data_IF_787867584299
#
_entry.id   IF_787867584299
#
_cell.length_a   1.000
_cell.length_b   1.000
_cell.length_c   1.000
_cell.angle_alpha   90.00
_cell.angle_beta   90.00
_cell.angle_gamma   90.00
#
_symmetry.space_group_name_H-M   'P 1'
#
loop_
_entity.id
_entity.type
_entity.pdbx_description
1 polymer ?
#
# COMPACT_ATOMS: atom_id res chain seq x y z
N UNK A 1 40.53 15.37 -27.69
CA UNK A 1 39.25 14.89 -28.03
C UNK A 1 38.97 15.80 -29.29
N UNK A 2 37.83 15.37 -29.50
CA UNK A 2 37.60 16.79 -31.28
C UNK A 2 36.66 17.97 -30.16
N UNK A 3 36.97 18.85 -30.59
CA UNK A 3 36.07 20.15 -29.79
C UNK A 3 34.46 20.52 -30.29
N UNK A 4 33.47 21.15 -30.13
CA UNK A 4 32.43 21.16 -30.17
C UNK A 4 32.06 21.65 -31.91
N UNK A 5 33.12 22.76 -31.78
CA UNK A 5 33.40 22.75 -33.27
C UNK A 5 33.15 22.44 -34.13
N UNK A 6 34.56 21.07 -34.09
CA UNK A 6 34.58 20.18 -34.93
C UNK A 6 33.54 19.18 -34.95
N UNK A 7 32.55 18.95 -34.46
CA UNK A 7 31.24 18.63 -34.43
C UNK A 7 30.19 18.55 -35.57
N UNK A 8 30.24 19.96 -34.44
CA UNK A 8 28.92 20.68 -34.62
C UNK A 8 29.13 21.45 -35.56
N UNK A 9 30.23 22.32 -35.92
CA UNK A 9 30.25 23.65 -36.83
C UNK A 9 30.03 24.67 -35.52
N UNK A 10 30.91 25.95 -36.53
CA UNK A 10 31.12 27.00 -35.05
C UNK A 10 29.71 27.84 -34.46
N UNK A 11 29.15 27.69 -35.17
CA UNK A 11 27.34 28.58 -34.97
C UNK A 11 26.71 27.63 -34.08
N UNK A 12 26.61 26.14 -34.39
CA UNK A 12 25.64 25.28 -33.15
C UNK A 12 26.64 25.39 -31.95
N UNK A 13 27.69 25.12 -32.29
CA UNK A 13 29.14 25.28 -30.86
C UNK A 13 28.91 26.39 -30.44
N UNK A 14 28.84 27.77 -30.56
CA UNK A 14 28.40 28.74 -30.10
C UNK A 14 27.18 28.91 -29.62
N UNK A 15 26.27 28.38 -29.79
CA UNK A 15 24.88 28.46 -29.71
C UNK A 15 24.62 27.55 -28.36
N UNK A 16 25.22 26.54 -28.48
CA UNK A 16 25.13 25.66 -27.24
C UNK A 16 26.01 25.65 -26.16
N UNK A 17 27.40 26.93 -26.10
CA UNK A 17 28.05 26.90 -25.18
C UNK A 17 27.52 28.05 -24.80
N UNK A 18 26.86 29.29 -25.12
CA UNK A 18 25.84 30.27 -24.59
C UNK A 18 24.81 29.33 -23.78
N UNK A 19 24.12 28.79 -24.36
CA UNK A 19 22.96 27.91 -22.96
C UNK A 19 24.05 27.27 -21.91
N UNK A 20 24.89 26.24 -22.04
CA UNK A 20 26.01 26.40 -21.19
C UNK A 20 26.44 26.90 -20.16
N UNK A 21 26.63 28.49 -20.24
CA UNK A 21 27.20 29.08 -19.86
C UNK A 21 25.94 29.32 -18.67
N UNK A 22 24.98 29.67 -18.61
CA UNK A 22 24.03 30.03 -18.49
C UNK A 22 23.03 28.60 -17.50
N UNK A 23 23.21 27.95 -17.91
CA UNK A 23 22.32 26.46 -17.57
C UNK A 23 23.41 25.14 -17.55
N UNK A 24 24.51 25.50 -17.53
CA UNK A 24 25.83 24.05 -17.54
C UNK A 24 25.01 22.76 -16.80
N UNK A 25 24.00 22.01 -16.68
CA UNK A 25 23.59 21.28 -16.16
C UNK A 25 22.03 21.30 -16.56
N UNK A 26 21.26 19.96 -16.11
CA UNK A 26 19.54 20.12 -16.46
C UNK A 26 19.28 20.43 -15.13
N UNK A 27 19.92 20.66 -13.78
CA UNK A 27 18.39 21.13 -12.90
C UNK A 27 18.35 22.46 -12.76
N UNK A 28 17.06 22.78 -12.52
CA UNK A 28 16.50 24.19 -12.97
C UNK A 28 16.07 24.59 -11.45
N UNK A 29 15.83 23.99 -10.51
CA UNK A 29 15.88 24.27 -8.97
C UNK A 29 16.35 23.89 -8.28
N UNK A 30 17.31 24.05 -6.97
CA UNK A 30 17.80 24.01 -5.68
C UNK A 30 16.78 23.47 -5.01
N UNK A 31 15.74 23.59 -4.73
CA UNK A 31 14.64 22.99 -3.76
C UNK A 31 13.52 22.06 -4.74
N UNK A 32 13.57 20.96 -3.43
CA UNK A 32 12.56 20.55 -3.44
C UNK A 32 10.92 20.44 -3.20
N UNK A 33 10.45 19.79 -4.13
CA UNK A 33 8.90 20.12 -4.48
C UNK A 33 7.89 19.54 -3.76
N UNK A 34 8.31 18.46 -3.24
CA UNK A 34 7.71 17.32 -1.87
C UNK A 34 8.78 17.22 -0.98
N UNK A 35 7.89 17.00 0.21
CA UNK A 35 8.98 16.39 1.51
C UNK A 35 8.20 15.40 1.98
N UNK A 36 8.36 14.53 2.30
CA UNK A 36 7.62 13.36 3.40
C UNK A 36 7.25 14.21 4.64
N UNK A 37 5.93 13.92 5.16
CA UNK A 37 5.54 14.05 6.36
C UNK A 37 4.99 12.73 7.44
N UNK A 38 5.71 13.06 8.70
CA UNK A 38 5.25 12.25 9.53
C UNK A 38 3.80 11.68 9.65
N UNK A 39 2.84 12.71 8.96
CA UNK A 39 1.70 12.35 9.07
C UNK A 39 0.84 11.51 8.09
N UNK A 40 2.03 10.95 6.76
CA UNK A 40 1.71 10.73 6.02
C UNK A 40 2.24 8.68 6.03
N UNK A 41 3.04 9.22 6.92
CA UNK A 41 3.85 7.42 7.00
C UNK A 41 2.57 6.41 8.60
N UNK A 42 2.79 5.42 7.94
CA UNK A 42 1.66 4.37 8.90
C UNK A 42 3.13 3.35 9.05
N UNK A 43 2.83 2.96 10.07
CA UNK A 43 4.39 1.92 10.71
C UNK A 43 3.62 0.68 10.80
N UNK A 44 3.94 -0.45 9.88
CA UNK A 44 3.77 -1.94 10.16
C UNK A 44 4.16 -2.39 11.15
N UNK A 45 3.12 -3.11 11.78
CA UNK A 45 3.61 -3.86 12.41
C UNK A 45 2.89 -5.54 12.12
N UNK A 46 3.44 -6.77 12.66
CA UNK A 46 2.57 -7.90 12.65
C UNK A 46 2.83 -8.11 14.65
N UNK A 47 1.67 -8.48 14.70
CA UNK A 47 1.85 -9.27 15.99
C UNK A 47 0.42 -10.57 16.23
N UNK A 48 1.34 -11.75 16.70
CA UNK A 48 0.12 -13.03 16.59
C UNK A 48 0.24 -13.22 18.26
N UNK A 49 0.39 -12.76 18.90
CA UNK A 49 0.23 -13.45 20.50
C UNK A 49 0.28 -12.24 21.86
N UNK A 50 -0.19 -12.60 22.81
CA UNK A 50 -0.10 -11.91 23.84
C UNK A 50 1.47 -11.48 24.69
N UNK A 51 1.49 -12.59 25.09
CA UNK A 51 3.16 -12.75 25.62
C UNK A 51 4.33 -13.37 24.49
N UNK A 52 5.50 -13.34 25.07
CA UNK A 52 6.68 -13.94 24.84
C UNK A 52 7.53 -12.88 23.60
N UNK A 53 8.36 -14.10 23.41
CA UNK A 53 9.62 -13.10 22.07
C UNK A 53 9.58 -13.00 21.40
N UNK A 54 9.51 -11.68 20.50
CA UNK A 54 9.82 -10.71 18.97
C UNK A 54 10.20 -12.02 18.28
N UNK A 55 9.29 -12.72 16.82
CA UNK A 55 9.93 -13.91 16.32
C UNK A 55 10.75 -13.19 14.94
N UNK A 56 11.35 -13.21 14.32
CA UNK A 56 12.08 -12.36 13.15
C UNK A 56 11.47 -13.08 11.99
N UNK A 57 10.99 -12.54 11.23
CA UNK A 57 10.14 -12.90 9.89
C UNK A 57 11.09 -12.42 8.56
N UNK A 58 11.90 -10.99 8.39
CA UNK A 58 12.61 -10.59 7.65
C UNK A 58 13.74 -10.11 7.62
N UNK A 59 14.83 -10.19 7.09
CA UNK A 59 16.19 -9.72 7.45
C UNK A 59 17.28 -10.16 8.43
N UNK A 60 17.55 -9.81 9.52
CA UNK A 60 18.94 -10.30 10.11
C UNK A 60 18.88 -10.11 11.76
N UNK A 61 19.39 -10.85 12.73
CA UNK A 61 19.18 -10.02 14.11
C UNK A 61 19.23 -8.89 14.38
N UNK A 62 20.79 -7.81 13.56
CA UNK A 62 20.90 -6.78 13.93
C UNK A 62 19.79 -5.51 13.03
N UNK A 63 19.08 -5.69 11.79
CA UNK A 63 18.19 -5.13 10.88
C UNK A 63 16.83 -5.89 10.76
N UNK A 64 16.62 -6.48 11.20
CA UNK A 64 15.34 -7.64 11.35
C UNK A 64 13.98 -6.71 10.95
N UNK A 65 13.05 -7.46 10.49
CA UNK A 65 11.72 -7.44 10.99
C UNK A 65 10.83 -8.46 11.69
N UNK A 66 10.52 -7.82 12.98
CA UNK A 66 9.90 -9.04 13.65
C UNK A 66 8.49 -9.11 13.59
N UNK A 67 7.73 -10.34 13.75
CA UNK A 67 6.78 -10.22 14.59
C UNK A 67 6.58 -10.12 15.89
N UNK A 68 5.79 -9.42 16.25
CA UNK A 68 6.06 -9.33 18.12
C UNK A 68 5.08 -9.52 18.46
N UNK A 69 5.37 -9.93 20.41
CA UNK A 69 3.81 -9.77 21.22
C UNK A 69 3.66 -8.88 21.34
N UNK A 70 2.00 -8.77 22.13
CA UNK A 70 1.96 -7.28 22.96
C UNK A 70 2.81 -7.05 23.97
N UNK A 71 3.61 -7.79 24.88
CA UNK A 71 4.54 -7.76 25.19
C UNK A 71 5.72 -6.80 24.53
N UNK A 72 6.28 -7.39 23.60
CA UNK A 72 7.56 -7.13 22.81
C UNK A 72 7.35 -5.38 22.35
N UNK A 73 5.91 -4.99 21.43
CA UNK A 73 5.51 -4.00 20.61
C UNK A 73 6.16 -2.86 21.56
N UNK A 74 6.21 -2.79 22.92
CA UNK A 74 6.00 -1.47 23.62
C UNK A 74 6.94 -0.67 22.70
N UNK A 75 8.02 -0.92 23.39
CA UNK A 75 9.31 -0.08 23.03
C UNK A 75 9.07 0.11 21.04
N UNK A 76 8.91 -0.32 20.51
CA UNK A 76 8.62 -0.08 18.73
C UNK A 76 7.30 0.91 18.60
N UNK A 77 6.51 0.72 19.56
CA UNK A 77 5.20 1.65 19.27
C UNK A 77 5.61 2.78 20.18
N UNK A 78 6.44 3.13 21.23
CA UNK A 78 7.17 4.10 21.71
C UNK A 78 7.67 4.84 20.90
N UNK A 79 8.66 4.56 20.27
CA UNK A 79 9.77 5.02 19.32
C UNK A 79 8.98 5.71 18.25
N UNK A 80 7.95 4.76 17.34
CA UNK A 80 7.42 5.52 16.43
C UNK A 80 6.39 6.67 17.01
N UNK A 81 5.76 6.54 18.08
CA UNK A 81 4.95 7.43 18.83
C UNK A 81 6.27 9.26 18.91
N UNK A 82 7.04 9.08 19.62
CA UNK A 82 8.33 10.01 19.84
C UNK A 82 8.40 10.97 18.56
N UNK A 83 8.35 9.74 17.05
CA UNK A 83 8.68 10.37 15.95
C UNK A 83 7.27 11.00 15.24
N UNK A 84 6.41 11.06 15.97
CA UNK A 84 4.85 11.91 15.61
C UNK A 84 4.22 10.79 14.76
N UNK A 85 4.69 9.57 14.29
CA UNK A 85 4.03 8.82 13.80
C UNK A 85 2.95 8.22 14.63
N UNK A 86 1.51 8.78 13.88
CA UNK A 86 0.46 8.27 14.44
C UNK A 86 -0.89 7.14 13.97
N UNK A 87 0.01 6.18 13.04
CA UNK A 87 -0.68 5.28 12.47
C UNK A 87 -0.15 3.81 12.56
N UNK A 88 -0.85 2.97 13.01
CA UNK A 88 -0.29 1.89 13.02
C UNK A 88 -0.76 0.76 11.58
N UNK A 89 -0.01 0.31 11.25
CA UNK A 89 -0.83 -1.46 10.16
C UNK A 89 -0.62 -2.14 11.12
N UNK A 90 -1.59 -3.22 11.43
CA UNK A 90 -2.05 -4.04 12.18
C UNK A 90 -1.79 -5.17 11.33
N UNK A 91 -0.88 -6.69 11.23
CA UNK A 91 -1.32 -7.51 10.67
C UNK A 91 -0.53 -8.54 11.79
N UNK A 92 -1.41 -9.65 11.42
CA UNK A 92 -1.33 -11.65 12.31
C UNK A 92 -0.76 -12.21 11.23
N UNK A 93 -0.81 -13.08 12.43
CA UNK A 93 0.13 -14.34 11.63
C UNK A 93 -0.93 -14.82 10.46
N UNK A 94 -0.32 -15.30 9.51
CA UNK A 94 -1.41 -15.91 8.48
C UNK A 94 -0.44 -17.47 8.00
N UNK A 95 -0.92 -18.44 9.37
CA UNK A 95 -0.50 -19.30 9.33
C UNK A 95 -0.80 -20.39 8.27
N UNK A 96 0.47 -20.74 7.52
CA UNK A 96 -0.11 -21.36 6.04
C UNK A 96 -1.19 -22.47 6.68
N UNK A 97 -2.62 -22.52 5.94
CA UNK A 97 -2.86 -24.05 5.88
C UNK A 97 -3.33 -24.77 7.29
N UNK A 98 -3.69 -23.73 8.24
CA UNK A 98 -4.97 -24.05 9.00
C UNK A 98 -5.95 -23.35 8.61
N UNK A 99 -6.72 -24.33 8.26
CA UNK A 99 -8.57 -24.69 7.70
C UNK A 99 -9.15 -24.67 8.99
N UNK A 100 -10.46 -24.01 8.75
CA UNK A 100 -11.53 -24.42 9.87
C UNK A 100 -11.71 -23.73 11.51
N UNK A 101 -10.74 -22.96 11.81
CA UNK A 101 -11.49 -21.91 12.66
C UNK A 101 -11.39 -20.53 12.57
N UNK A 102 -11.48 -19.91 11.51
CA UNK A 102 -11.89 -18.97 10.98
C UNK A 102 -12.34 -17.89 12.58
N UNK A 103 -13.42 -17.68 12.92
CA UNK A 103 -14.24 -17.78 14.45
C UNK A 103 -12.81 -16.87 15.14
N UNK A 104 -12.15 -18.19 15.65
CA UNK A 104 -11.10 -18.67 16.53
C UNK A 104 -10.15 -17.53 16.08
N UNK A 105 -9.64 -17.52 15.29
CA UNK A 105 -8.35 -16.37 14.51
C UNK A 105 -9.09 -15.09 14.75
N UNK A 106 -10.52 -14.94 14.53
CA UNK A 106 -10.98 -13.53 14.47
C UNK A 106 -10.95 -13.00 15.85
N UNK A 107 -11.42 -14.16 16.40
CA UNK A 107 -11.58 -13.31 18.45
C UNK A 107 -10.28 -12.95 18.28
N UNK A 108 -9.09 -14.20 18.50
CA UNK A 108 -7.38 -13.79 18.61
C UNK A 108 -7.05 -12.79 18.29
N UNK A 109 -7.08 -12.27 17.02
CA UNK A 109 -6.99 -10.62 16.82
C UNK A 109 -8.09 -9.75 17.16
N UNK A 110 -9.12 -9.73 17.26
CA UNK A 110 -9.57 -9.07 18.09
C UNK A 110 -9.18 -8.67 19.36
N UNK A 111 -8.77 -9.70 20.45
CA UNK A 111 -7.92 -9.84 21.72
C UNK A 111 -6.71 -8.80 21.53
N UNK A 112 -5.75 -8.91 20.36
CA UNK A 112 -4.42 -8.59 19.86
C UNK A 112 -4.86 -7.01 20.25
N UNK A 113 -5.99 -6.41 19.14
CA UNK A 113 -6.39 -5.07 18.94
C UNK A 113 -6.99 -4.56 20.06
N UNK A 114 -7.78 -5.22 21.16
CA UNK A 114 -7.67 -4.20 22.34
C UNK A 114 -6.54 -4.08 23.25
N UNK A 115 -5.80 -5.01 22.89
CA UNK A 115 -4.62 -4.92 24.11
C UNK A 115 -3.43 -3.46 23.28
N UNK A 116 -3.61 -3.51 21.78
CA UNK A 116 -2.59 -2.44 21.37
C UNK A 116 -3.60 -1.60 21.22
N UNK A 117 -4.46 -1.10 21.14
CA UNK A 117 -4.98 0.13 21.52
C UNK A 117 -5.00 0.50 22.52
N UNK A 118 -4.57 -0.78 23.75
CA UNK A 118 -4.69 0.07 25.37
C UNK A 118 -2.77 0.83 25.25
N UNK A 119 -2.01 0.27 24.36
CA UNK A 119 -0.71 0.46 24.55
C UNK A 119 -0.47 1.87 23.33
N UNK A 120 -1.06 2.23 22.33
CA UNK A 120 -1.03 3.37 21.43
C UNK A 120 -1.96 4.26 21.86
N UNK A 121 -2.98 4.29 23.13
CA UNK A 121 -4.02 5.17 23.11
C UNK A 121 -4.59 5.72 22.02
N UNK A 122 -5.81 6.45 21.98
CA UNK A 122 -7.05 6.88 21.69
C UNK A 122 -6.33 7.92 20.39
N UNK A 123 -5.40 8.38 20.71
CA UNK A 123 -5.32 9.33 18.86
C UNK A 123 -4.47 8.82 17.69
N UNK A 124 -4.26 7.43 18.00
CA UNK A 124 -3.97 6.16 17.14
C UNK A 124 -4.34 5.95 16.14
N UNK A 125 -4.32 6.16 14.88
CA UNK A 125 -5.24 5.47 13.80
C UNK A 125 -4.76 3.59 13.79
N UNK A 126 -5.39 3.06 14.20
CA UNK A 126 -4.91 1.59 13.70
C UNK A 126 -5.72 1.14 12.25
N UNK A 127 -5.01 0.73 11.46
CA UNK A 127 -5.34 -0.39 10.29
C UNK A 127 -5.22 -1.48 10.34
N UNK A 128 -6.08 -1.98 10.32
CA UNK A 128 -6.61 -3.75 10.45
C UNK A 128 -6.20 -4.55 9.03
N UNK A 129 -5.74 -5.01 8.46
CA UNK A 129 -5.34 -6.32 8.03
C UNK A 129 -5.83 -7.83 8.03
N UNK A 130 -7.36 -8.21 7.14
CA UNK A 130 -7.47 -9.58 7.94
C UNK A 130 -6.73 -10.61 6.89
N UNK A 131 -5.50 -10.47 6.36
CA UNK A 131 -4.87 -11.28 5.80
C UNK A 131 -4.57 -12.77 6.40
N UNK A 132 -4.38 -12.60 7.75
CA UNK A 132 -4.53 -13.52 8.75
C UNK A 132 -5.87 -14.69 8.76
N UNK A 133 -6.65 -14.21 8.53
CA UNK A 133 -8.20 -15.10 8.94
C UNK A 133 -8.27 -16.16 8.14
N UNK A 134 -7.63 -16.38 6.73
CA UNK A 134 -8.06 -17.64 5.62
C UNK A 134 -7.03 -17.66 5.24
N UNK A 135 -6.00 -17.27 4.87
CA UNK A 135 -4.87 -17.65 3.72
C UNK A 135 -4.53 -19.04 3.86
N UNK A 136 -4.61 -19.37 3.07
CA UNK A 136 -4.45 -21.34 2.92
C UNK A 136 -3.21 -21.84 2.40
N UNK A 137 -3.51 -23.00 1.79
CA UNK A 137 -1.49 -23.64 1.66
C UNK A 137 -1.04 -23.15 0.14
N UNK A 138 -2.34 -23.07 -0.77
CA UNK A 138 -2.39 -22.70 -2.42
C UNK A 138 -1.83 -21.26 -2.02
N UNK A 139 -1.76 -20.55 -1.22
CA UNK A 139 -1.44 -18.93 -1.00
C UNK A 139 -2.59 -18.51 -1.51
N UNK A 140 -4.00 -18.77 -1.82
CA UNK A 140 -4.89 -18.12 -2.20
C UNK A 140 -5.48 -17.59 -0.60
N UNK A 141 -6.57 -16.64 -0.58
CA UNK A 141 -7.33 -16.22 0.38
C UNK A 141 -8.49 -16.02 0.29
N UNK A 142 -9.48 -17.20 1.01
CA UNK A 142 -10.68 -17.42 0.92
C UNK A 142 -11.33 -18.40 2.29
N UNK A 143 -12.15 -18.32 2.41
CA UNK A 143 -12.82 -19.81 2.83
C UNK A 143 -13.10 -20.36 2.44
N UNK A 144 -12.39 -21.61 2.43
CA UNK A 144 -12.54 -23.33 1.84
C UNK A 144 -14.17 -23.69 1.61
N UNK A 145 -14.57 -23.75 0.77
CA UNK A 145 -15.52 -24.74 0.55
C UNK A 145 -15.60 -26.19 0.60
N UNK A 146 -16.87 -26.74 0.64
CA UNK A 146 -16.76 -28.45 0.64
C UNK A 146 -16.52 -28.84 -0.94
N UNK A 147 -15.39 -29.75 -0.98
CA UNK A 147 -14.70 -29.74 -2.35
C UNK A 147 -13.14 -28.83 -2.75
N UNK A 148 -12.80 -27.90 -1.39
CA UNK A 148 -11.31 -27.31 -1.93
C UNK A 148 -11.05 -26.50 -2.01
N UNK A 149 -12.20 -25.69 -3.00
CA UNK A 149 -12.09 -24.39 -3.56
C UNK A 149 -12.38 -23.15 -2.21
N UNK A 150 -12.66 -21.68 -3.15
CA UNK A 150 -13.10 -20.94 -2.54
C UNK A 150 -14.43 -20.87 -2.11
N UNK A 151 -15.21 -20.65 -1.29
CA UNK A 151 -16.22 -20.54 -0.95
C UNK A 151 -16.47 -18.21 -0.91
N UNK A 152 -16.41 -17.94 -2.01
CA UNK A 152 -17.03 -16.53 -2.33
C UNK A 152 -17.69 -15.77 -0.95
N UNK A 153 -18.78 -16.73 -0.87
CA UNK A 153 -19.79 -15.54 -0.20
C UNK A 153 -19.77 -15.66 1.60
N UNK A 154 -19.28 -16.70 1.61
CA UNK A 154 -18.95 -17.33 3.12
C UNK A 154 -17.18 -16.44 3.25
N UNK A 155 -16.19 -15.84 2.35
CA UNK A 155 -15.18 -15.04 2.26
C UNK A 155 -15.60 -13.80 2.38
N UNK A 156 -16.95 -13.15 1.93
CA UNK A 156 -17.46 -11.98 1.97
C UNK A 156 -18.04 -11.79 2.98
N UNK A 157 -18.79 -12.93 3.68
CA UNK A 157 -19.06 -12.64 5.27
C UNK A 157 -18.40 -12.62 6.35
N UNK A 158 -16.90 -13.55 6.47
CA UNK A 158 -16.19 -13.14 7.15
C UNK A 158 -15.62 -12.15 7.04
N UNK A 159 -15.47 -11.81 6.05
CA UNK A 159 -14.86 -10.00 6.07
C UNK A 159 -15.90 -8.79 6.47
N UNK A 160 -17.00 -9.17 6.05
CA UNK A 160 -18.22 -8.11 6.95
C UNK A 160 -18.08 -8.30 8.36
N UNK A 161 -17.77 -9.76 8.83
CA UNK A 161 -17.93 -9.98 9.84
C UNK A 161 -16.82 -9.00 11.11
N UNK A 162 -15.61 -9.65 10.24
CA UNK A 162 -14.21 -9.02 10.75
C UNK A 162 -14.32 -7.46 10.63
N UNK A 163 -15.01 -6.73 9.71
CA UNK A 163 -15.09 -5.11 9.70
C UNK A 163 -15.72 -4.77 11.05
N UNK A 164 -16.72 -5.19 11.49
CA UNK A 164 -17.45 -4.91 12.45
C UNK A 164 -17.09 -5.51 13.84
N UNK A 165 -16.54 -6.73 14.14
CA UNK A 165 -15.95 -6.95 15.12
C UNK A 165 -14.65 -6.40 15.55
N UNK A 166 -13.81 -5.68 14.47
CA UNK A 166 -12.43 -4.77 14.77
C UNK A 166 -12.98 -3.51 15.02
N UNK A 167 -13.42 -2.89 14.55
CA UNK A 167 -14.46 -1.41 14.71
C UNK A 167 -14.98 -1.89 16.36
N UNK A 168 -15.51 -2.81 16.99
CA UNK A 168 -16.13 -2.86 18.42
C UNK A 168 -14.72 -2.91 18.57
N UNK A 169 -13.84 -3.52 18.34
CA UNK A 169 -12.78 -3.37 19.34
C UNK A 169 -11.46 -2.21 19.03
N UNK A 170 -11.34 -1.20 18.28
CA UNK A 170 -11.02 -0.11 18.25
C UNK A 170 -10.20 0.17 17.06
N UNK A 171 -10.63 -0.95 16.28
CA UNK A 171 -9.48 -0.44 14.73
C UNK A 171 -10.49 0.93 14.33
N UNK A 172 -9.90 2.03 13.41
CA UNK A 172 -10.30 3.04 12.49
C UNK A 172 -10.20 2.78 11.40
N UNK A 173 -9.71 2.09 10.87
CA UNK A 173 -9.72 1.56 9.74
C UNK A 173 -9.35 0.04 8.85
N UNK A 174 -10.09 -0.69 8.28
CA UNK A 174 -9.75 -2.18 7.75
C UNK A 174 -9.31 -2.00 6.54
N UNK A 175 -8.31 -2.64 5.89
CA UNK A 175 -7.38 -2.46 4.41
C UNK A 175 -7.52 -3.73 3.86
N UNK A 176 -9.10 -4.21 2.93
CA UNK A 176 -9.60 -4.98 2.02
C UNK A 176 -8.04 -5.84 1.51
N UNK A 177 -8.57 -7.02 1.26
CA UNK A 177 -7.15 -8.10 0.72
C UNK A 177 -6.97 -7.54 -0.99
N UNK A 178 -7.97 -7.28 -1.93
CA UNK A 178 -7.88 -7.03 -3.07
C UNK A 178 -7.90 -8.62 -3.82
N UNK A 179 -8.40 -9.12 -3.53
CA UNK A 179 -8.36 -10.65 -4.52
C UNK A 179 -9.97 -11.35 -4.34
N UNK A 180 -10.91 -10.71 -3.87
CA UNK A 180 -12.28 -10.87 -4.09
C UNK A 180 -12.75 -9.43 -4.85
N UNK A 181 -13.62 -9.81 -5.77
CA UNK A 181 -14.76 -8.70 -6.25
C UNK A 181 -15.59 -8.34 -4.94
N UNK A 182 -15.78 -7.21 -4.77
CA UNK A 182 -17.08 -7.03 -3.98
C UNK A 182 -16.71 -6.80 -2.15
N UNK A 183 -15.43 -7.06 -2.31
CA UNK A 183 -14.89 -7.26 -0.65
C UNK A 183 -15.16 -5.45 -0.11
N UNK A 184 -15.18 -4.63 -0.65
CA UNK A 184 -15.09 -3.08 -0.32
C UNK A 184 -16.60 -2.60 -0.15
N UNK A 185 -17.35 -3.31 -1.21
CA UNK A 185 -19.32 -3.14 -0.67
C UNK A 185 -19.73 -3.91 0.73
N UNK A 186 -19.38 -5.16 0.31
CA UNK A 186 -19.65 -6.14 1.60
C UNK A 186 -19.48 -5.63 3.08
N UNK A 187 -18.27 -5.23 3.38
CA UNK A 187 -17.42 -4.22 4.62
C UNK A 187 -18.09 -3.21 5.11
N UNK A 188 -18.51 -1.88 3.69
CA UNK A 188 -19.13 -0.56 3.97
C UNK A 188 -20.41 -1.25 4.21
N UNK A 189 -21.15 -2.23 3.61
CA UNK A 189 -22.72 -2.22 3.55
C UNK A 189 -22.72 -2.83 5.52
N UNK A 190 -22.17 -3.51 5.87
CA UNK A 190 -21.98 -4.36 7.19
C UNK A 190 -21.48 -3.06 8.26
N UNK A 191 -20.54 -2.36 7.83
CA UNK A 191 -20.32 -1.14 8.78
C UNK A 191 -21.25 -0.21 9.22
N UNK A 192 -22.14 0.35 7.64
CA UNK A 192 -23.19 0.69 7.81
C UNK A 192 -24.64 0.31 8.52
N UNK A 193 -24.94 -0.67 8.12
CA UNK A 193 -26.22 -1.69 8.94
C UNK A 193 -25.72 -1.65 10.75
N UNK A 194 -24.84 -1.28 10.41
CA UNK A 194 -24.58 -1.19 12.28
C UNK A 194 -24.23 -0.26 12.79
N UNK A 195 -24.02 0.90 11.61
CA UNK A 195 -23.92 2.33 12.39
C UNK A 195 -22.58 2.78 12.85
N UNK A 196 -21.35 1.69 12.14
CA UNK A 196 -19.87 2.21 12.24
C UNK A 196 -19.34 3.02 11.20
N UNK A 197 -18.44 3.95 12.06
CA UNK A 197 -17.61 4.84 11.16
C UNK A 197 -16.30 4.42 10.47
N UNK A 198 -16.13 3.34 10.52
CA UNK A 198 -14.61 2.70 10.23
C UNK A 198 -14.35 2.92 9.15
N UNK A 199 -13.39 3.56 8.91
CA UNK A 199 -12.58 4.15 7.11
C UNK A 199 -12.40 2.66 6.70
N UNK A 200 -12.76 2.21 5.39
CA UNK A 200 -12.25 0.90 4.38
C UNK A 200 -11.03 1.51 3.57
N UNK A 201 -9.92 1.16 3.78
CA UNK A 201 -8.78 1.39 2.83
C UNK A 201 -8.84 -0.04 1.99
N UNK A 202 -8.57 0.23 0.45
CA UNK A 202 -8.94 -1.20 -0.52
C UNK A 202 -7.03 -1.33 -0.88
N UNK A 203 -6.60 -2.63 -1.56
CA UNK A 203 -6.19 -2.64 -2.06
C UNK A 203 -6.46 -2.98 -3.14
N UNK A 204 -6.70 -2.25 -4.04
CA UNK A 204 -7.77 -1.96 -5.57
C UNK A 204 -6.61 -2.37 -6.32
N UNK A 205 -5.41 -2.46 -6.45
CA UNK A 205 -4.48 -2.66 -7.12
C UNK A 205 -3.09 -3.67 -7.01
N UNK A 206 -3.52 -4.66 -6.00
CA UNK A 206 -3.00 -5.98 -5.45
C UNK A 206 -2.70 -6.63 -6.81
N UNK A 207 -1.36 -6.80 -7.08
CA UNK A 207 -0.72 -7.20 -8.57
C UNK A 207 0.19 -8.25 -7.97
N UNK A 208 0.12 -9.59 -8.64
CA UNK A 208 0.61 -10.82 -8.81
C UNK A 208 2.50 -10.56 -8.69
N UNK A 209 3.19 -9.55 -7.84
CA UNK A 209 4.15 -9.00 -7.95
C UNK A 209 5.48 -9.98 -6.99
N UNK A 210 6.57 -10.55 -8.01
CA UNK A 210 7.16 -11.49 -7.27
C UNK A 210 7.79 -11.03 -6.25
N UNK A 211 8.14 -9.75 -6.07
CA UNK A 211 8.51 -8.68 -4.81
C UNK A 211 7.86 -9.09 -3.53
N UNK A 212 6.28 -9.73 -3.66
CA UNK A 212 5.77 -9.45 -2.20
C UNK A 212 5.52 -11.05 -1.72
N UNK A 213 6.08 -11.41 -0.34
CA UNK A 213 5.61 -12.60 0.28
C UNK A 213 6.88 -13.67 -0.20
N UNK A 214 8.04 -12.82 -1.13
CA UNK A 214 8.81 -14.12 -1.04
C UNK A 214 9.42 -15.16 -0.20
N UNK A 215 9.38 -14.86 0.97
CA UNK A 215 9.30 -15.58 2.13
C UNK A 215 8.33 -16.82 2.18
N UNK A 216 6.69 -16.24 2.19
CA UNK A 216 5.86 -17.08 2.15
C UNK A 216 5.92 -17.96 0.69
N UNK A 217 6.28 -17.52 -0.32
CA UNK A 217 6.52 -18.27 -1.75
C UNK A 217 7.56 -19.47 -1.55
N UNK A 218 8.73 -19.64 -0.46
CA UNK A 218 9.43 -20.19 -0.12
C UNK A 218 10.38 -19.89 -1.92
N UNK A 219 10.82 -18.69 -2.30
CA UNK A 219 11.41 -18.45 -3.37
C UNK A 219 11.21 -19.08 -4.49
N UNK A 220 9.65 -19.57 -4.93
CA UNK A 220 9.44 -20.43 -5.59
C UNK A 220 8.04 -18.97 -6.48
N UNK A 221 8.57 -18.33 -7.70
CA UNK A 221 7.54 -17.44 -8.22
C UNK A 221 6.20 -17.65 -8.96
N UNK A 222 6.50 -19.70 -9.67
CA UNK A 222 5.06 -20.40 -9.71
C UNK A 222 4.33 -19.69 -8.39
N UNK A 223 4.33 -19.88 -7.19
CA UNK A 223 3.46 -19.85 -6.42
C UNK A 223 2.98 -18.24 -5.92
N UNK A 224 3.29 -17.19 -6.18
CA UNK A 224 3.04 -15.98 -6.49
C UNK A 224 1.52 -15.62 -7.65
N UNK A 225 1.78 -16.77 -7.99
CA UNK A 225 0.10 -16.86 -8.92
C UNK A 225 -0.49 -17.34 -8.40
N UNK A 226 -1.78 -16.52 -7.64
CA UNK A 226 -3.19 -17.18 -6.61
C UNK A 226 -4.10 -17.29 -7.91
N UNK A 227 -3.95 -16.18 -8.78
CA UNK A 227 -4.84 -16.51 -10.08
C UNK A 227 -6.04 -15.16 -9.53
N UNK A 228 -5.69 -14.62 -7.99
CA UNK A 228 -6.98 -13.37 -7.43
C UNK A 228 -6.33 -12.05 -7.56
N UNK A 229 -5.09 -11.78 -8.30
CA UNK A 229 -4.58 -10.49 -8.19
C UNK A 229 -4.39 -10.31 -9.25
N UNK A 230 -4.10 -8.90 -9.80
CA UNK A 230 -4.47 -8.16 -11.21
C UNK A 230 -2.81 -8.67 -11.76
N UNK A 231 -2.48 -8.56 -12.97
CA UNK A 231 -0.93 -9.07 -13.50
C UNK A 231 -0.16 -7.59 -13.04
N UNK A 232 0.88 -7.92 -12.75
CA UNK A 232 1.96 -6.88 -12.91
C UNK A 232 1.76 -6.23 -14.70
N UNK A 233 1.31 -4.63 -14.55
CA UNK A 233 1.65 -4.25 -15.60
C UNK A 233 0.44 -4.20 -16.26
N UNK A 234 -1.01 -4.47 -15.89
CA UNK A 234 -2.30 -4.33 -16.51
C UNK A 234 -2.69 -2.78 -15.35
N UNK A 235 -2.20 -1.62 -16.14
CA UNK A 235 -2.74 -0.39 -15.44
C UNK A 235 -3.79 0.04 -15.94
N UNK A 236 -4.46 -0.46 -17.29
CA UNK A 236 -5.76 0.05 -17.15
C UNK A 236 -6.94 -0.97 -16.00
N UNK A 237 -6.47 -2.18 -16.35
CA UNK A 237 -7.18 -3.24 -14.96
C UNK A 237 -6.92 -2.62 -14.10
N UNK A 238 -5.86 -2.20 -13.15
CA UNK A 238 -6.00 -1.58 -11.78
C UNK A 238 -6.42 -0.16 -11.82
N UNK A 239 -6.88 0.57 -13.35
CA UNK A 239 -7.61 1.70 -12.76
C UNK A 239 -8.80 1.18 -12.87
N UNK A 240 -9.68 0.07 -13.33
CA UNK A 240 -10.83 0.19 -13.24
C UNK A 240 -10.87 -0.69 -12.21
N UNK A 241 -10.49 -1.08 -11.49
CA UNK A 241 -10.71 -1.93 -9.92
C UNK A 241 -10.83 -0.60 -9.16
N UNK A 242 -9.92 0.20 -8.77
CA UNK A 242 -9.40 1.39 -8.19
C UNK A 242 -10.87 2.18 -8.20
N UNK A 243 -11.28 2.37 -9.53
CA UNK A 243 -12.66 3.21 -10.00
C UNK A 243 -14.13 2.32 -9.08
N UNK A 244 -13.89 0.95 -9.21
CA UNK A 244 -15.27 0.12 -8.79
C UNK A 244 -15.35 0.05 -7.19
N UNK A 245 -13.58 -0.19 -6.57
CA UNK A 245 -13.55 0.48 -5.35
C UNK A 245 -13.66 1.49 -4.73
N UNK A 246 -13.24 2.60 -5.32
CA UNK A 246 -14.14 3.64 -4.69
C UNK A 246 -15.36 3.99 -5.42
N UNK A 247 -16.51 3.15 -6.13
CA UNK A 247 -17.75 3.59 -6.21
C UNK A 247 -18.34 2.45 -5.24
N UNK A 248 -18.04 1.46 -4.65
CA UNK A 248 -18.14 0.58 -3.75
C UNK A 248 -17.98 1.23 -2.06
N UNK A 249 -17.37 2.23 -1.84
CA UNK A 249 -17.70 2.82 -0.83
C UNK A 249 -16.13 3.27 -0.47
N UNK A 250 -14.69 2.27 -0.58
CA UNK A 250 -13.86 2.97 -0.59
C UNK A 250 -13.34 4.08 -0.20
N UNK A 251 -12.56 4.58 1.02
CA UNK A 251 -12.32 5.87 1.40
C UNK A 251 -10.84 6.29 0.74
N UNK A 252 -9.59 5.12 0.82
CA UNK A 252 -8.55 5.37 0.64
C UNK A 252 -8.20 4.34 -0.71
N UNK A 253 -7.31 4.43 -1.54
CA UNK A 253 -7.66 3.65 -3.17
C UNK A 253 -5.66 2.99 -2.62
N UNK A 254 -6.14 2.06 -2.28
CA UNK A 254 -3.98 1.78 -2.02
C UNK A 254 -3.48 0.79 -2.84
N UNK A 255 -2.08 1.58 -3.42
CA UNK A 255 -1.63 0.88 -4.48
C UNK A 255 -0.30 0.33 -3.28
N UNK A 256 0.01 -1.19 -4.08
CA UNK A 256 0.70 -2.22 -4.27
C UNK A 256 1.10 -2.94 -4.95
N UNK A 257 2.83 -2.62 -5.29
CA UNK A 257 3.50 -2.54 -3.87
C UNK A 257 3.39 -1.14 -4.39
N UNK A 258 4.44 0.05 -3.27
CA UNK A 258 4.74 1.50 -3.50
C UNK A 258 5.65 2.01 -4.33
N UNK A 259 6.35 1.80 -5.26
CA UNK A 259 7.42 1.40 -6.56
C UNK A 259 6.13 1.99 -7.76
N UNK A 260 5.36 1.41 -7.47
CA UNK A 260 3.93 1.24 -9.06
C UNK A 260 3.02 2.71 -8.79
N UNK A 261 4.01 3.92 -9.18
CA UNK A 261 3.46 5.21 -8.81
C UNK A 261 2.33 5.33 -9.78
N UNK A 262 2.29 4.83 -11.25
CA UNK A 262 1.33 5.58 -12.23
C UNK A 262 -0.40 5.27 -12.03
N UNK A 263 -0.33 4.87 -11.13
CA UNK A 263 -1.89 4.44 -10.59
C UNK A 263 -1.95 5.73 -9.55
N UNK A 264 -1.80 6.22 -8.61
CA UNK A 264 -1.60 7.58 -7.76
C UNK A 264 -1.67 8.56 -8.74
N UNK A 265 -0.56 8.43 -9.83
CA UNK A 265 -0.50 9.52 -10.21
C UNK A 265 -1.91 10.00 -11.18
N UNK A 266 -1.91 9.05 -12.40
CA UNK A 266 -3.03 8.88 -13.13
C UNK A 266 -4.32 8.97 -12.13
N UNK A 267 -4.86 8.14 -10.78
CA UNK A 267 -5.81 8.99 -10.12
C UNK A 267 -6.21 10.39 -9.66
N UNK A 268 -4.84 10.58 -9.06
CA UNK A 268 -4.86 11.99 -9.11
C UNK A 268 -4.96 13.18 -10.46
N UNK A 269 -4.62 12.75 -11.23
CA UNK A 269 -5.27 13.54 -12.52
C UNK A 269 -6.26 13.75 -12.62
N UNK A 270 -7.04 12.47 -12.52
CA UNK A 270 -8.38 12.17 -12.39
C UNK A 270 -8.96 13.12 -11.22
N UNK A 271 -8.91 12.79 -10.52
CA UNK A 271 -9.49 13.38 -8.93
C UNK A 271 -9.39 15.18 -9.11
N UNK A 272 -8.11 15.41 -9.54
CA UNK A 272 -8.28 16.89 -10.16
C UNK A 272 -8.93 17.61 -10.92
N UNK A 273 -9.33 16.81 -12.01
CA UNK A 273 -9.83 16.78 -13.11
C UNK A 273 -8.92 17.88 -14.53
N UNK A 274 -7.49 16.99 -14.33
CA UNK A 274 -6.42 17.70 -15.44
C UNK A 274 -6.62 16.65 -16.55
N UNK A 275 -6.92 15.51 -16.54
CA UNK A 275 -7.39 14.62 -17.52
C UNK A 275 -8.77 14.67 -17.14
N UNK A 276 -9.83 13.97 -18.66
CA UNK A 276 -10.84 13.92 -18.17
C UNK A 276 -10.96 12.65 -18.44
N UNK A 277 -12.25 11.70 -17.75
CA UNK A 277 -12.61 10.42 -17.94
C UNK A 277 -12.87 9.71 -19.76
N UNK A 278 -13.47 10.88 -20.24
CA UNK A 278 -14.25 10.60 -21.17
C UNK A 278 -12.83 10.41 -22.16
N UNK A 279 -11.49 11.36 -22.01
CA UNK A 279 -10.38 11.06 -22.85
C UNK A 279 -10.13 9.63 -22.46
N UNK A 280 -9.75 9.34 -21.13
CA UNK A 280 -9.11 8.03 -20.75
C UNK A 280 -9.87 6.65 -21.37
N UNK A 281 -11.73 6.66 -21.62
CA UNK A 281 -12.45 5.55 -21.64
C UNK A 281 -12.23 6.14 -23.59
N UNK A 282 -12.50 6.66 -24.24
CA UNK A 282 -12.65 6.95 -25.65
C UNK A 282 -11.59 6.43 -26.25
N UNK A 283 -10.13 6.54 -25.57
CA UNK A 283 -9.10 5.60 -25.88
C UNK A 283 -8.45 5.00 -25.91
N UNK A 284 -9.08 3.84 -25.30
CA UNK A 284 -8.97 2.90 -24.55
C UNK A 284 -9.62 1.52 -25.02
N UNK A 285 -9.62 0.80 -25.76
CA UNK A 285 -10.28 -0.87 -26.35
C UNK A 285 -10.12 -2.00 -25.05
N UNK A 286 -8.57 -1.68 -24.75
CA UNK A 286 -8.96 -2.59 -23.57
C UNK A 286 -9.90 -2.27 -22.39
N UNK A 287 -10.08 -0.92 -21.55
CA UNK A 287 -11.54 -0.73 -20.77
C UNK A 287 -12.51 -1.27 -21.74
N UNK A 288 -12.70 -0.62 -22.26
CA UNK A 288 -14.24 -1.48 -23.00
C UNK A 288 -13.92 -2.97 -23.30
N UNK A 289 -13.26 -3.61 -23.69
CA UNK A 289 -12.70 -4.95 -23.26
C UNK A 289 -13.25 -5.52 -21.67
N UNK A 290 -12.28 -5.19 -21.27
CA UNK A 290 -12.64 -5.31 -19.41
C UNK A 290 -14.07 -5.33 -19.41
N UNK A 291 -14.67 -3.99 -19.55
CA UNK A 291 -16.21 -4.03 -18.95
C UNK A 291 -17.40 -4.89 -19.48
N UNK A 292 -16.98 -4.77 -21.12
CA UNK A 292 -17.68 -5.71 -21.77
C UNK A 292 -18.12 -7.45 -21.25
N UNK A 293 -16.64 -7.53 -21.15
CA UNK A 293 -16.37 -9.25 -20.47
C UNK A 293 -16.74 -9.58 -18.85
N UNK A 294 -17.07 -8.35 -18.16
CA UNK A 294 -17.54 -8.50 -16.99
C UNK A 294 -17.85 -7.69 -16.21
N UNK A 295 -19.65 -7.76 -17.41
CA UNK A 295 -20.80 -6.84 -17.19
C UNK A 295 -21.27 -6.49 -15.43
N UNK A 296 -20.68 -7.68 -14.59
CA UNK A 296 -21.12 -7.58 -12.98
C UNK A 296 -20.00 -6.54 -12.40
N UNK A 297 -19.00 -5.93 -12.90
CA UNK A 297 -18.44 -4.79 -12.62
C UNK A 297 -19.16 -3.25 -12.58
N UNK A 298 -20.05 -3.52 -13.67
CA UNK A 298 -20.09 -2.23 -14.54
C UNK A 298 -21.09 -0.93 -13.21
N UNK A 299 -21.86 -1.82 -12.32
CA UNK A 299 -22.39 -0.64 -11.43
C UNK A 299 -21.34 0.00 -10.65
N UNK A 300 -20.66 -0.67 -9.94
CA UNK A 300 -19.15 -0.31 -9.14
C UNK A 300 -18.65 0.88 -9.80
N UNK A 301 -18.38 0.26 -11.34
CA UNK A 301 -17.51 1.62 -12.27
C UNK A 301 -17.93 2.58 -12.31
N UNK A 302 -19.31 2.62 -12.64
CA UNK A 302 -20.33 3.52 -13.27
C UNK A 302 -20.32 4.66 -11.83
N UNK A 303 -20.72 3.85 -10.62
CA UNK A 303 -21.04 5.20 -9.91
C UNK A 303 -19.59 5.52 -8.67
N UNK A 304 -18.40 4.55 -9.18
CA UNK A 304 -16.75 5.53 -9.09
C UNK A 304 -16.86 6.14 -9.98
N UNK A 305 -16.70 6.84 -11.17
CA UNK A 305 -17.30 7.49 -12.18
C UNK A 305 -17.61 8.52 -11.83
N UNK A 306 -19.03 8.17 -11.54
CA UNK A 306 -19.83 9.79 -11.26
C UNK A 306 -19.80 10.29 -9.63
N UNK A 307 -18.62 9.48 -9.04
CA UNK A 307 -18.46 9.98 -8.17
C UNK A 307 -17.30 11.16 -8.27
N UNK A 308 -16.62 10.24 -9.57
CA UNK A 308 -15.01 11.42 -9.56
C UNK A 308 -15.49 12.53 -10.25
N UNK A 309 -16.57 12.44 -11.05
CA UNK A 309 -17.18 13.71 -12.18
C UNK A 309 -17.52 14.65 -11.29
N UNK A 310 -18.41 14.43 -10.30
CA UNK A 310 -19.25 14.99 -9.28
C UNK A 310 -18.21 15.80 -8.33
N UNK A 311 -17.05 15.43 -8.36
CA UNK A 311 -15.98 15.61 -7.20
C UNK A 311 -16.72 16.08 -5.78
N UNK A 312 -18.05 14.82 -5.68
CA UNK A 312 -18.65 14.82 -4.14
C UNK A 312 -17.83 14.56 -2.83
N UNK A 313 -16.97 13.59 -3.24
CA UNK A 313 -15.82 13.04 -2.70
C UNK A 313 -14.56 13.18 -3.20
N UNK A 314 -13.37 13.69 -2.71
CA UNK A 314 -11.97 13.53 -3.18
C UNK A 314 -11.65 12.17 -2.92
N UNK A 315 -11.11 11.95 -4.04
CA UNK A 315 -10.24 10.85 -3.98
C UNK A 315 -9.30 10.77 -3.69
N UNK A 316 -9.01 9.96 -2.21
CA UNK A 316 -7.67 9.29 -1.20
C UNK A 316 -6.87 8.37 -2.03
N UNK A 317 -5.33 8.23 -2.22
CA UNK A 317 -4.78 7.11 -2.61
C UNK A 317 -3.84 7.00 -1.41
N UNK A 318 -3.07 5.90 -1.17
CA UNK A 318 -2.25 5.40 -0.27
C UNK A 318 -1.65 4.57 -1.06
N UNK A 319 0.15 4.00 -0.16
CA UNK A 319 1.11 3.20 -1.07
C UNK A 319 1.46 1.94 0.03
N UNK A 320 1.60 0.86 -0.02
CA UNK A 320 2.43 -0.18 0.93
C UNK A 320 3.47 -0.78 0.24
N UNK A 321 4.34 -0.82 0.94
CA UNK A 321 5.65 -1.31 0.80
C UNK A 321 5.63 -2.90 1.18
N UNK A 322 6.00 -3.28 0.16
CA UNK A 322 6.12 -5.55 0.28
C UNK A 322 7.32 -5.38 1.20
N UNK A 323 7.48 -6.58 1.22
CA UNK A 323 8.34 -7.74 1.71
C UNK A 323 9.39 -7.74 0.90
N UNK A 324 9.84 -7.53 -0.13
CA UNK A 324 10.40 -7.46 -1.20
C UNK A 324 11.30 -6.33 -1.19
N UNK A 325 10.51 -4.74 -0.78
CA UNK A 325 10.79 -3.87 -0.75
C UNK A 325 12.09 -3.63 0.38
N UNK A 326 11.14 -4.02 1.72
CA UNK A 326 11.73 -4.18 2.88
C UNK A 326 13.45 -4.67 2.71
N UNK A 327 13.41 -6.06 1.91
CA UNK A 327 14.25 -6.92 2.12
C UNK A 327 15.40 -6.49 1.06
N UNK A 328 15.34 -5.63 -0.05
CA UNK A 328 15.64 -4.89 -0.81
C UNK A 328 16.84 -4.23 0.00
N UNK A 329 16.01 -3.15 -0.04
CA UNK A 329 16.86 -2.15 1.26
C UNK A 329 17.81 -2.66 2.42
N UNK A 330 17.05 -3.51 3.26
CA UNK A 330 18.35 -4.16 4.01
C UNK A 330 19.54 -4.68 3.20
N UNK A 331 19.33 -5.54 2.31
CA UNK A 331 20.05 -6.00 1.83
C UNK A 331 21.38 -5.06 1.29
N UNK A 332 20.87 -3.86 0.85
CA UNK A 332 21.84 -2.56 0.38
C UNK A 332 22.56 -2.16 1.82
N UNK A 333 21.70 -1.52 2.99
CA UNK A 333 22.63 -1.12 3.91
C UNK A 333 23.31 -2.12 4.69
N UNK A 334 23.15 -3.66 4.64
CA UNK A 334 24.39 -4.82 4.89
C UNK A 334 25.34 -5.01 4.34
N UNK A 335 25.25 -4.66 2.70
CA UNK A 335 26.40 -4.72 1.86
C UNK A 335 27.25 -3.50 1.30
N UNK A 336 26.11 -2.72 1.54
CA UNK A 336 27.12 -1.21 1.09
C UNK A 336 26.74 -0.28 2.01
N UNK A 337 25.64 0.61 2.47
CA UNK A 337 25.95 1.46 3.66
C UNK A 337 24.41 1.94 4.25
N UNK A 338 23.96 2.30 5.30
CA UNK A 338 22.51 2.66 5.91
C UNK A 338 22.32 3.86 4.96
N UNK A 339 23.24 4.89 4.78
CA UNK A 339 23.52 6.06 3.75
C UNK A 339 22.54 5.69 2.41
N UNK A 340 22.99 5.00 2.07
CA UNK A 340 22.48 4.24 0.70
C UNK A 340 20.82 4.05 0.79
N UNK A 341 20.83 2.84 1.51
CA UNK A 341 19.87 2.34 1.76
C UNK A 341 18.32 3.07 1.90
N UNK A 342 18.81 4.63 2.92
CA UNK A 342 17.99 5.22 2.99
C UNK A 342 17.79 6.34 1.94
N UNK A 343 18.60 6.47 1.18
CA UNK A 343 18.93 7.77 -0.03
C UNK A 343 17.78 6.85 -0.97
N UNK A 344 17.57 5.53 -0.76
CA UNK A 344 16.97 4.85 -2.25
C UNK A 344 15.28 4.19 -1.41
N UNK A 345 15.38 4.61 -0.23
CA UNK A 345 13.72 4.71 0.52
C UNK A 345 13.38 5.91 0.04
N UNK A 346 14.27 6.83 0.50
CA UNK A 346 13.60 8.26 0.17
C UNK A 346 13.54 8.55 -0.98
N UNK A 347 13.87 8.33 -2.41
CA UNK A 347 13.29 8.32 -3.92
C UNK A 347 12.00 7.89 -3.75
N UNK A 348 12.06 6.25 -3.34
CA UNK A 348 10.82 5.50 -3.51
C UNK A 348 9.38 6.51 -2.60
N UNK A 349 9.88 6.93 -1.83
CA UNK A 349 8.65 7.60 -1.30
C UNK A 349 8.55 9.26 -1.32
N UNK A 350 9.33 9.59 -1.54
CA UNK A 350 9.16 11.12 -2.30
C UNK A 350 8.27 11.16 -3.80
N UNK A 351 9.03 9.88 -4.39
CA UNK A 351 7.94 9.77 -6.23
C UNK A 351 6.62 9.11 -5.86
N UNK A 352 6.22 8.20 -4.79
CA UNK A 352 5.06 7.85 -4.86
C UNK A 352 3.98 9.11 -3.73
N UNK A 353 4.67 10.02 -2.95
CA UNK A 353 4.01 11.25 -2.40
C UNK A 353 3.99 12.42 -3.42
N UNK A 354 4.94 12.40 -4.97
CA UNK A 354 4.84 13.04 -5.66
C UNK A 354 3.83 12.80 -6.64
N UNK A 355 3.96 11.33 -7.18
CA UNK A 355 2.30 11.76 -7.89
C UNK A 355 0.99 11.29 -7.04
N UNK A 356 0.73 11.28 -6.12
CA UNK A 356 -0.15 11.31 -5.29
C UNK A 356 -0.71 12.33 -4.68
N UNK A 357 0.57 13.27 -4.62
CA UNK A 357 -0.15 14.82 -4.90
C UNK A 357 -0.73 14.87 -3.30
N UNK A 358 -2.01 15.58 -3.53
CA UNK A 358 -2.95 16.20 -2.42
C UNK A 358 -3.76 15.50 -2.23
N UNK A 359 -3.63 13.79 -3.29
CA UNK A 359 -4.82 13.00 -2.86
C UNK A 359 -3.98 12.19 -1.97
N UNK A 360 -2.64 12.38 -1.49
CA UNK A 360 -2.16 11.01 -0.91
C UNK A 360 -2.64 11.39 0.80
N UNK A 361 -2.96 10.20 1.35
CA UNK A 361 -3.40 10.04 2.16
C UNK A 361 -2.76 9.15 3.11
N UNK A 362 -1.82 8.23 3.28
CA UNK A 362 -1.24 7.01 3.78
C UNK A 362 -0.48 6.15 3.20
N UNK A 363 1.05 6.04 3.91
CA UNK A 363 2.11 5.61 3.25
C UNK A 363 2.27 4.29 4.10
N UNK A 364 1.97 3.53 4.08
CA UNK A 364 2.67 1.77 4.95
C UNK A 364 3.54 1.40 4.71
N UNK A 365 4.50 1.59 5.74
CA UNK A 365 5.95 0.65 5.61
C UNK A 365 6.25 0.34 6.66
N UNK A 366 7.04 -0.77 6.66
CA UNK A 366 7.63 -1.24 7.60
C UNK A 366 9.42 -0.73 8.21
N UNK A 367 9.55 0.36 7.43
CA UNK A 367 10.96 1.45 7.50
C UNK A 367 10.02 1.98 7.89
N UNK A 368 8.73 2.80 8.08
CA UNK A 368 8.26 4.13 8.68
C UNK A 368 9.28 4.72 9.80
N UNK A 369 9.18 4.42 10.60
CA UNK A 369 10.06 4.75 12.29
C UNK A 369 11.42 4.40 12.15
N UNK A 370 12.38 3.64 10.90
CA UNK A 370 13.79 4.02 10.64
C UNK A 370 14.00 4.91 9.69
N UNK A 371 12.85 4.93 8.47
CA UNK A 371 13.26 6.52 7.63
C UNK A 371 13.53 7.56 8.68
N UNK A 372 12.61 8.04 9.16
CA UNK A 372 12.78 9.05 10.40
C UNK A 372 13.34 9.61 11.17
N UNK A 373 14.31 8.37 11.93
CA UNK A 373 15.31 8.14 12.80
C UNK A 373 16.21 9.07 11.43
N UNK A 374 16.88 7.98 10.47
CA UNK A 374 17.65 8.50 9.62
C UNK A 374 17.83 9.74 8.81
N UNK A 375 16.44 10.43 8.63
CA UNK A 375 16.23 11.58 8.08
C UNK A 375 17.02 12.63 8.40
N UNK A 376 17.01 13.06 9.89
CA UNK A 376 18.07 14.51 10.62
C UNK A 376 19.51 13.91 10.36
N UNK A 377 19.64 12.39 9.99
CA UNK A 377 21.74 12.22 9.48
C UNK A 377 21.81 12.23 8.18
N UNK A 378 20.83 11.45 7.23
CA UNK A 378 21.18 11.62 6.01
C UNK A 378 20.76 12.59 4.95
N UNK A 379 19.57 13.47 5.73
CA UNK A 379 18.74 14.48 4.90
C UNK A 379 19.64 15.65 3.98
N UNK A 380 20.14 16.14 3.11
CA UNK A 380 20.99 16.67 2.49
C UNK A 380 20.31 18.05 3.19
N UNK A 381 21.05 19.17 4.15
CA UNK A 381 20.88 19.83 4.98
C UNK A 381 20.51 21.01 3.72
N UNK A 382 19.65 21.69 3.70
CA UNK A 382 19.15 22.67 2.64
C UNK A 382 20.71 23.81 2.89
N UNK A 383 21.88 24.13 2.11
CA UNK A 383 22.81 24.94 2.77
C UNK A 383 22.39 26.18 1.81
#
# INVERSE_FOLDING_TARGET
MMSLENLLGDDNAASIKRQLDHAPFRRLSEKNETYIKPEWLCQAFHINRLTGEPKLILGDQVGGYYMHSIESIKSSVDKMLNQNIKRVYLGTDAVIGEEGSYLAKLNDFANILVSLRTIVGPDVEIIVDPAGLCLRKDLRWGVTAEGGDINAQETLALLAQAAVTFEETGANALLTIGRSNCEVAAVKQALQSKNKDMRVLSFSTNSETTSAYFEVTQHDILRSRTGQKIFVGNIEEMLVRAICDFGEGSDVIVQKPVESFHLPAILRLLSEGLISFESLMDNSETIDILLNNNPHIRPAFNAGVELLKSKKRILKTGTYEVSGTYSTIQLIINRYSEQLGWSMLDEILLNAASAAGKSLDIMISRNATWYLEKRGLYSIKES
#
